data_IF_761611664485
#
_entry.id   IF_761611664485
#
_cell.length_a   1.000
_cell.length_b   1.000
_cell.length_c   1.000
_cell.angle_alpha   90.00
_cell.angle_beta   90.00
_cell.angle_gamma   90.00
#
_symmetry.space_group_name_H-M   'P 1'
#
loop_
_entity.id
_entity.type
_entity.pdbx_description
1 polymer ?
#
# COMPACT_ATOMS: atom_id res chain seq x y z
N UNK A 1 6.52 35.08 5.37
CA UNK A 1 6.15 34.39 6.47
C UNK A 1 7.46 33.46 6.80
N UNK A 2 7.87 33.18 7.92
CA UNK A 2 9.02 32.05 8.13
C UNK A 2 8.61 30.85 9.10
N UNK A 3 8.97 29.95 8.80
CA UNK A 3 8.78 28.89 9.47
C UNK A 3 10.05 28.08 9.87
N UNK A 4 10.62 28.40 11.17
CA UNK A 4 11.63 27.60 11.74
C UNK A 4 11.41 26.22 12.13
N UNK A 5 12.73 25.24 12.09
CA UNK A 5 12.45 23.80 12.19
C UNK A 5 13.75 23.42 12.93
N UNK A 6 13.63 22.88 14.04
CA UNK A 6 14.33 22.32 14.84
C UNK A 6 14.83 20.58 13.95
N UNK A 7 16.29 20.06 14.22
CA UNK A 7 17.10 19.03 13.79
C UNK A 7 15.83 18.14 13.51
N UNK A 8 14.92 18.16 14.80
CA UNK A 8 14.13 16.31 14.82
C UNK A 8 12.79 17.01 14.00
N UNK A 9 12.15 18.10 13.91
CA UNK A 9 11.11 18.38 13.09
C UNK A 9 11.33 18.48 11.68
N UNK A 10 13.49 19.04 11.31
CA UNK A 10 13.82 18.69 9.56
C UNK A 10 13.56 17.14 9.44
N UNK A 11 14.11 16.20 10.37
CA UNK A 11 14.17 14.41 10.20
C UNK A 11 13.06 14.08 9.95
N UNK A 12 11.39 14.22 11.07
CA UNK A 12 10.32 14.04 10.73
C UNK A 12 10.03 14.45 9.53
N UNK A 13 10.00 15.67 8.47
CA UNK A 13 9.91 16.27 7.48
C UNK A 13 10.37 15.12 6.26
N UNK A 14 11.54 14.96 6.44
CA UNK A 14 12.32 13.96 5.81
C UNK A 14 11.64 12.57 5.64
N UNK A 15 11.54 11.91 6.75
CA UNK A 15 10.52 11.06 6.82
C UNK A 15 9.39 10.51 6.04
N UNK A 16 8.44 12.02 5.89
CA UNK A 16 6.85 12.08 5.81
C UNK A 16 7.40 12.37 3.86
N UNK A 17 8.52 13.28 3.48
CA UNK A 17 8.58 12.45 2.07
C UNK A 17 9.08 11.38 1.52
N UNK A 18 9.98 10.76 2.38
CA UNK A 18 10.29 9.35 2.15
C UNK A 18 8.55 8.61 2.07
N UNK A 19 7.41 8.85 2.84
CA UNK A 19 6.22 8.11 2.73
C UNK A 19 5.93 8.79 1.48
N UNK A 20 6.09 9.61 0.94
CA UNK A 20 5.17 10.62 0.04
C UNK A 20 6.24 10.13 -1.17
N UNK A 21 7.08 10.01 -1.57
CA UNK A 21 8.04 8.96 -2.73
C UNK A 21 7.41 8.51 -2.90
N UNK A 22 7.09 7.20 -1.80
CA UNK A 22 6.75 6.07 -1.64
C UNK A 22 5.46 5.52 -2.75
N UNK A 23 4.86 6.67 -2.47
CA UNK A 23 3.18 6.45 -2.58
C UNK A 23 2.94 6.96 -4.05
N UNK A 24 3.70 7.91 -4.54
CA UNK A 24 3.76 8.56 -5.57
C UNK A 24 4.04 7.80 -6.87
N UNK A 25 5.52 7.01 -6.83
CA UNK A 25 6.48 6.30 -7.43
C UNK A 25 6.48 4.54 -7.25
N UNK A 26 6.36 4.23 -6.77
CA UNK A 26 6.37 3.10 -6.17
C UNK A 26 5.79 2.10 -7.15
N UNK A 27 4.85 2.37 -7.71
CA UNK A 27 3.96 1.53 -9.23
C UNK A 27 4.36 2.04 -10.51
N UNK A 28 5.14 3.03 -10.63
CA UNK A 28 5.59 4.28 -11.49
C UNK A 28 6.59 3.10 -12.78
N UNK A 29 6.28 2.92 -13.80
CA UNK A 29 8.38 2.57 -14.43
C UNK A 29 8.65 4.04 -15.03
N UNK A 30 7.80 4.76 -14.81
CA UNK A 30 8.77 6.18 -14.99
C UNK A 30 7.57 7.28 -14.78
N UNK A 31 8.44 8.36 -14.17
CA UNK A 31 7.53 9.03 -13.01
C UNK A 31 7.12 10.03 -13.65
N UNK A 32 5.85 10.15 -13.19
CA UNK A 32 4.72 11.03 -13.85
C UNK A 32 4.72 12.43 -13.55
N UNK A 33 4.62 13.27 -14.60
CA UNK A 33 4.84 14.83 -14.90
C UNK A 33 4.26 15.66 -13.94
N UNK A 34 2.97 15.28 -13.34
CA UNK A 34 1.99 15.52 -12.09
C UNK A 34 2.76 15.68 -10.37
N UNK A 35 3.42 14.58 -10.95
CA UNK A 35 4.95 14.80 -9.37
C UNK A 35 5.57 15.77 -9.52
N UNK A 36 6.17 16.32 -10.13
CA UNK A 36 7.29 17.20 -10.97
C UNK A 36 7.22 18.02 -9.31
N UNK A 37 6.60 18.33 -9.01
CA UNK A 37 6.29 19.88 -7.40
C UNK A 37 6.96 18.75 -6.54
N UNK A 38 6.20 17.66 -6.26
CA UNK A 38 7.22 16.83 -4.91
C UNK A 38 8.72 16.50 -5.03
N UNK A 39 8.71 16.22 -6.57
CA UNK A 39 10.35 16.30 -6.68
C UNK A 39 11.23 17.20 -6.46
N UNK A 40 10.96 18.80 -6.92
CA UNK A 40 11.33 20.04 -6.56
C UNK A 40 11.13 20.25 -5.05
N UNK A 41 10.28 19.74 -4.40
CA UNK A 41 10.64 19.82 -3.03
C UNK A 41 11.36 19.03 -2.30
N UNK A 42 11.46 18.15 -2.64
CA UNK A 42 12.24 17.12 -1.61
C UNK A 42 13.99 17.62 -2.17
N UNK A 43 13.98 18.09 -3.01
CA UNK A 43 15.93 18.31 -3.61
C UNK A 43 15.98 19.90 -2.69
N UNK A 44 15.12 20.81 -3.01
CA UNK A 44 14.96 21.59 -2.17
C UNK A 44 15.35 21.52 -0.29
N UNK A 45 14.51 19.98 0.53
CA UNK A 45 14.81 19.77 1.37
C UNK A 45 15.96 19.27 2.00
N UNK A 46 16.68 18.46 0.65
CA UNK A 46 17.64 17.43 0.89
C UNK A 46 18.83 18.39 0.91
N UNK A 47 18.84 19.61 -0.19
CA UNK A 47 19.64 20.47 -0.26
C UNK A 47 19.99 21.55 1.36
N UNK A 48 19.39 21.41 2.35
CA UNK A 48 19.41 22.13 3.76
C UNK A 48 19.76 20.97 4.36
N UNK A 49 20.36 19.68 4.17
CA UNK A 49 20.87 18.64 5.19
C UNK A 49 21.68 19.14 6.13
N UNK A 50 22.87 19.90 5.51
CA UNK A 50 24.19 20.41 6.18
C UNK A 50 23.13 21.63 7.44
N UNK A 51 22.88 22.00 6.87
CA UNK A 51 21.90 23.42 7.60
C UNK A 51 21.49 22.95 8.47
N UNK A 52 20.87 21.80 8.75
CA UNK A 52 20.39 20.90 10.06
C UNK A 52 21.52 19.86 10.80
N UNK A 53 22.66 20.01 10.10
CA UNK A 53 23.68 19.39 10.74
C UNK A 53 23.05 17.22 10.55
N UNK A 54 22.48 17.38 9.50
CA UNK A 54 22.06 15.77 8.98
C UNK A 54 22.85 15.64 7.73
N UNK A 55 24.18 15.71 7.25
CA UNK A 55 24.72 16.13 6.01
C UNK A 55 24.83 14.32 5.46
N UNK A 56 25.02 13.72 6.71
CA UNK A 56 25.34 11.89 6.33
C UNK A 56 24.38 11.66 5.95
N UNK A 57 22.79 12.09 6.13
CA UNK A 57 21.31 11.48 5.59
C UNK A 57 21.64 11.48 3.66
N UNK A 58 22.11 12.46 3.14
CA UNK A 58 21.60 12.93 1.83
C UNK A 58 23.68 12.15 1.13
N UNK A 59 23.29 11.84 -0.38
CA UNK A 59 23.96 11.78 -1.29
C UNK A 59 24.02 12.87 -2.13
N UNK A 60 25.20 13.49 -3.32
CA UNK A 60 24.56 13.93 -4.05
C UNK A 60 25.05 13.48 -5.31
N UNK A 61 24.47 13.28 -6.26
CA UNK A 61 25.27 12.76 -7.10
C UNK A 61 25.36 13.61 -8.05
N UNK A 62 26.40 14.04 -8.63
CA UNK A 62 27.14 14.85 -9.87
C UNK A 62 27.00 15.06 -10.54
N UNK A 63 26.73 13.64 -11.54
CA UNK A 63 26.54 13.75 -12.89
C UNK A 63 24.79 13.49 -13.33
N UNK A 64 23.63 13.43 -11.95
CA UNK A 64 22.64 13.72 -12.26
C UNK A 64 22.32 14.89 -11.89
N UNK A 65 22.57 15.62 -10.85
CA UNK A 65 22.81 16.93 -10.25
C UNK A 65 21.71 17.22 -9.01
N UNK A 66 21.44 15.96 -8.84
CA UNK A 66 20.74 15.83 -7.87
C UNK A 66 21.00 14.63 -6.43
N UNK A 67 20.43 15.25 -5.10
CA UNK A 67 20.34 14.50 -4.25
C UNK A 67 19.60 13.64 -4.45
N UNK A 68 19.90 12.49 -3.01
CA UNK A 68 19.36 10.96 -2.65
C UNK A 68 19.25 10.79 -1.33
N UNK A 69 18.64 10.24 -0.93
CA UNK A 69 18.94 9.64 0.72
C UNK A 69 19.74 8.73 0.58
N UNK A 70 21.46 8.87 1.60
CA UNK A 70 21.96 7.90 2.14
C UNK A 70 21.70 6.25 2.13
N UNK A 71 22.40 5.81 2.27
CA UNK A 71 21.86 4.12 2.64
C UNK A 71 21.93 4.62 4.99
N UNK A 72 22.49 5.69 5.09
CA UNK A 72 22.56 5.75 6.47
C UNK A 72 20.94 6.57 6.90
N UNK A 73 20.47 6.83 5.73
CA UNK A 73 19.04 7.48 6.23
C UNK A 73 17.54 6.31 6.07
N UNK A 74 17.53 5.48 5.08
CA UNK A 74 17.17 4.40 4.80
C UNK A 74 17.05 3.46 6.14
N UNK A 75 18.20 3.27 6.79
CA UNK A 75 18.28 2.47 7.71
C UNK A 75 17.86 3.15 8.76
N UNK A 76 17.72 4.34 9.39
CA UNK A 76 17.18 5.09 10.62
C UNK A 76 15.58 5.98 10.38
N UNK A 77 15.09 5.58 9.10
CA UNK A 77 13.95 6.27 8.62
C UNK A 77 13.18 4.71 8.81
N UNK A 78 11.88 5.55 9.91
CA UNK A 78 10.48 4.48 9.87
C UNK A 78 9.97 4.77 8.94
N UNK A 79 10.14 5.40 7.87
CA UNK A 79 9.21 5.84 6.86
C UNK A 79 8.63 4.36 6.10
N UNK A 80 9.50 3.32 6.24
CA UNK A 80 9.44 1.76 5.24
C UNK A 80 8.60 1.08 6.19
N UNK A 81 8.95 1.53 7.78
CA UNK A 81 7.76 0.69 8.30
C UNK A 81 5.83 1.01 8.64
N UNK A 82 6.07 2.22 8.48
CA UNK A 82 4.69 3.00 8.44
C UNK A 82 3.92 2.39 6.96
N UNK A 83 4.98 2.23 5.56
CA UNK A 83 4.36 1.89 4.58
C UNK A 83 4.32 0.32 4.62
N UNK A 84 5.36 -0.13 5.10
CA UNK A 84 4.53 -1.84 5.27
C UNK A 84 3.41 -2.23 6.02
N UNK A 85 3.06 -0.99 7.30
CA UNK A 85 1.93 -1.23 7.75
C UNK A 85 0.78 -0.60 7.14
N UNK A 86 1.09 0.23 6.53
CA UNK A 86 -0.26 0.37 5.61
C UNK A 86 -0.65 0.02 4.31
N UNK A 87 0.23 -0.55 3.57
CA UNK A 87 0.15 -1.52 2.36
C UNK A 87 -0.70 -3.21 3.07
N UNK A 88 -0.17 -3.24 4.08
CA UNK A 88 -0.79 -4.63 4.53
C UNK A 88 -2.12 -4.60 5.29
N UNK A 89 -2.33 -3.00 6.22
CA UNK A 89 -3.70 -3.22 6.21
C UNK A 89 -4.64 -2.43 5.01
N UNK A 90 -3.95 -2.17 4.28
CA UNK A 90 -5.07 -1.49 2.53
C UNK A 90 -5.10 -2.86 1.88
N UNK A 91 -4.13 -3.55 1.95
CA UNK A 91 -4.46 -4.87 1.62
C UNK A 91 -5.87 -5.99 2.16
N UNK A 92 -5.81 -5.96 3.45
CA UNK A 92 -6.67 -6.94 4.13
C UNK A 92 -7.81 -6.36 4.03
N UNK A 93 -8.19 -5.24 4.34
CA UNK A 93 -9.28 -4.20 4.15
C UNK A 93 -9.73 -4.65 2.96
N UNK A 94 -9.25 -4.52 1.78
CA UNK A 94 -9.43 -4.35 0.12
C UNK A 94 -10.03 -5.49 0.08
N UNK A 95 -8.99 -6.95 0.50
CA UNK A 95 -9.59 -7.92 0.04
C UNK A 95 -11.20 -8.60 0.76
N UNK A 96 -11.40 -8.22 1.75
CA UNK A 96 -12.32 -8.32 2.76
C UNK A 96 -13.72 -7.69 2.48
N UNK A 97 -13.50 -6.08 1.63
CA UNK A 97 -14.66 -5.25 1.07
C UNK A 97 -14.97 -5.86 -0.12
N UNK A 98 -13.97 -6.39 -1.57
CA UNK A 98 -14.46 -6.98 -2.20
C UNK A 98 -14.59 -8.10 -2.06
N UNK A 99 -14.39 -9.32 -1.43
CA UNK A 99 -15.35 -10.30 -0.95
C UNK A 99 -16.79 -10.14 -0.54
N UNK A 100 -17.23 -9.34 0.28
CA UNK A 100 -18.23 -8.78 0.85
C UNK A 100 -19.24 -8.77 -0.45
N UNK A 101 -18.50 -7.97 -1.09
CA UNK A 101 -19.37 -7.17 -2.21
C UNK A 101 -19.89 -8.41 -3.39
N UNK A 102 -18.67 -8.73 -3.51
CA UNK A 102 -18.96 -10.36 -4.07
C UNK A 102 -20.47 -11.07 -3.69
N UNK A 103 -19.90 -11.20 -2.90
CA UNK A 103 -21.19 -12.74 -1.78
C UNK A 103 -22.50 -11.81 -1.56
N UNK A 104 -22.36 -10.43 -1.40
CA UNK A 104 -23.72 -9.35 -1.55
C UNK A 104 -24.47 -9.45 -2.69
N UNK A 105 -23.80 -8.88 -4.16
CA UNK A 105 -24.02 -9.36 -5.35
C UNK A 105 -24.53 -10.68 -5.95
N UNK A 106 -23.90 -11.84 -5.19
CA UNK A 106 -24.32 -12.99 -5.77
C UNK A 106 -25.85 -13.66 -5.01
N UNK A 107 -25.60 -12.75 -3.69
CA UNK A 107 -27.26 -13.25 -3.33
C UNK A 107 -28.07 -12.81 -3.07
N UNK A 108 -28.27 -11.51 -3.60
CA UNK A 108 -28.92 -10.59 -3.80
C UNK A 108 -29.17 -10.00 -5.64
N UNK A 109 -28.28 -9.98 -6.37
CA UNK A 109 -28.42 -9.53 -8.07
C UNK A 109 -28.11 -7.79 -7.84
N UNK A 110 -27.25 -7.12 -8.56
CA UNK A 110 -27.06 -5.61 -8.69
C UNK A 110 -28.26 -4.89 -8.22
N UNK A 111 -28.92 -4.70 -8.81
CA UNK A 111 -30.50 -4.31 -9.02
C UNK A 111 -30.80 -3.79 -7.17
N UNK A 112 -30.91 -5.08 -6.90
CA UNK A 112 -31.46 -5.14 -5.45
C UNK A 112 -30.03 -4.24 -4.37
N UNK A 113 -29.02 -4.72 -4.66
CA UNK A 113 -27.47 -4.24 -3.85
C UNK A 113 -28.14 -2.20 -4.47
N UNK A 114 -27.87 -2.00 -5.66
CA UNK A 114 -27.99 -0.88 -5.79
C UNK A 114 -29.04 0.12 -5.61
N UNK A 115 -30.28 -0.19 -4.81
CA UNK A 115 -31.32 0.05 -4.29
C UNK A 115 -31.50 0.20 -2.82
N UNK A 116 -30.34 -0.67 -1.82
CA UNK A 116 -30.32 -0.61 -0.65
C UNK A 116 -30.10 0.88 -0.44
N UNK A 117 -30.31 1.19 0.76
CA UNK A 117 -29.95 2.29 1.82
C UNK A 117 -28.54 1.83 2.36
N UNK A 118 -28.09 2.96 2.65
CA UNK A 118 -26.51 2.80 3.67
C UNK A 118 -26.79 1.87 4.91
N UNK A 119 -27.73 2.19 5.78
CA UNK A 119 -28.11 0.94 7.03
C UNK A 119 -28.81 -0.38 6.74
N UNK A 120 -29.24 -0.40 5.78
CA UNK A 120 -29.34 -1.84 5.32
C UNK A 120 -28.92 -2.38 4.49
N UNK A 121 -27.42 -1.68 3.68
CA UNK A 121 -26.52 -2.13 3.49
C UNK A 121 -25.67 -2.99 4.28
N UNK A 122 -25.13 -1.70 4.93
CA UNK A 122 -24.24 -2.49 6.44
C UNK A 122 -24.83 -3.67 7.38
N UNK A 123 -26.05 -3.87 7.47
CA UNK A 123 -26.59 -5.03 8.32
C UNK A 123 -26.51 -6.19 7.31
N UNK A 124 -26.68 -6.15 6.02
CA UNK A 124 -26.63 -7.21 5.10
C UNK A 124 -24.93 -7.87 5.11
N UNK A 125 -24.34 -6.70 5.15
CA UNK A 125 -22.49 -6.80 4.94
C UNK A 125 -21.95 -7.50 6.01
N UNK A 126 -22.41 -7.05 7.02
CA UNK A 126 -22.06 -7.67 8.40
C UNK A 126 -21.67 -9.10 8.52
N UNK A 127 -22.83 -9.92 8.16
CA UNK A 127 -22.25 -11.60 8.65
C UNK A 127 -21.23 -11.82 7.70
N UNK A 128 -21.24 -11.45 6.41
CA UNK A 128 -20.10 -11.86 5.41
C UNK A 128 -18.82 -11.09 5.84
N UNK A 129 -18.54 -9.57 6.81
CA UNK A 129 -17.40 -8.83 6.76
C UNK A 129 -16.99 -9.99 8.45
N UNK A 130 -17.58 -10.66 9.23
CA UNK A 130 -17.69 -11.46 10.25
C UNK A 130 -16.71 -12.93 10.12
N UNK A 131 -17.18 -13.43 9.00
CA UNK A 131 -16.68 -14.43 8.43
C UNK A 131 -15.67 -14.46 7.61
N UNK A 132 -15.39 -13.28 6.66
CA UNK A 132 -14.11 -13.40 6.10
C UNK A 132 -12.85 -12.57 7.34
N UNK A 133 -13.10 -11.88 7.86
CA UNK A 133 -12.35 -11.18 8.93
C UNK A 133 -11.99 -12.30 10.05
N UNK A 134 -12.54 -12.93 10.38
CA UNK A 134 -12.31 -14.29 11.22
C UNK A 134 -11.08 -15.41 10.42
N UNK A 135 -11.45 -15.75 9.36
CA UNK A 135 -11.10 -16.47 8.29
C UNK A 135 -9.70 -16.03 8.41
N UNK A 136 -9.45 -14.82 8.08
CA UNK A 136 -8.13 -13.88 7.30
C UNK A 136 -7.48 -13.63 8.39
N UNK A 137 -8.17 -13.44 9.70
CA UNK A 137 -7.51 -13.32 11.05
C UNK A 137 -6.37 -14.73 11.58
N UNK A 138 -7.56 -16.16 11.88
CA UNK A 138 -6.88 -17.37 11.49
C UNK A 138 -5.99 -17.79 10.57
N UNK A 139 -6.03 -17.86 9.27
CA UNK A 139 -5.53 -18.38 8.31
C UNK A 139 -4.76 -18.00 7.09
N UNK A 140 -4.71 -16.24 7.17
CA UNK A 140 -4.48 -15.42 6.38
C UNK A 140 -5.33 -15.80 4.78
N UNK A 141 -4.52 -15.80 3.63
CA UNK A 141 -4.71 -16.63 2.43
C UNK A 141 -4.92 -18.04 2.50
N UNK A 142 -4.05 -18.78 3.39
CA UNK A 142 -4.19 -20.13 3.10
C UNK A 142 -5.25 -21.20 2.39
N UNK A 143 -6.30 -20.45 2.76
CA UNK A 143 -7.26 -21.12 2.10
C UNK A 143 -8.07 -20.48 1.27
N UNK A 144 -7.85 -19.95 0.55
CA UNK A 144 -8.48 -19.08 -0.88
C UNK A 144 -7.72 -19.74 -1.77
N UNK A 145 -8.20 -20.39 -2.89
CA UNK A 145 -8.33 -21.58 -3.98
C UNK A 145 -9.17 -20.92 -5.26
N UNK A 146 -8.37 -20.78 -6.10
CA UNK A 146 -8.94 -19.93 -7.78
C UNK A 146 -9.66 -21.07 -8.13
N UNK A 147 -11.13 -21.13 -7.80
CA UNK A 147 -11.57 -22.39 -8.92
C UNK A 147 -11.91 -21.96 -9.80
N UNK A 148 -11.11 -22.36 -10.85
CA UNK A 148 -10.99 -22.53 -12.76
C UNK A 148 -11.85 -23.74 -13.12
N UNK A 149 -12.39 -23.84 -13.83
CA UNK A 149 -13.41 -24.68 -14.45
C UNK A 149 -12.34 -25.49 -14.98
N UNK A 150 -11.50 -24.93 -15.83
CA UNK A 150 -10.31 -25.58 -16.90
C UNK A 150 -9.41 -26.54 -16.02
N UNK A 151 -8.94 -26.06 -14.98
CA UNK A 151 -7.91 -26.71 -13.78
C UNK A 151 -8.51 -28.11 -13.68
N UNK A 152 -10.17 -28.33 -13.68
CA UNK A 152 -10.48 -29.76 -13.05
C UNK A 152 -10.95 -30.43 -13.61
N UNK A 153 -10.50 -30.66 -15.19
CA UNK A 153 -10.23 -31.02 -15.92
C UNK A 153 -8.83 -32.55 -16.00
N UNK A 154 -7.77 -32.36 -15.79
CA UNK A 154 -6.62 -32.76 -15.89
C UNK A 154 -5.79 -33.57 -15.09
N UNK A 155 -7.00 -34.60 -14.11
CA UNK A 155 -5.61 -35.06 -12.87
C UNK A 155 -6.20 -36.31 -12.67
N UNK A 156 -7.27 -36.83 -13.28
CA UNK A 156 -7.65 -38.20 -12.61
C UNK A 156 -7.31 -39.29 -13.72
N UNK A 157 -6.16 -39.55 -14.56
CA UNK A 157 -6.15 -40.67 -14.73
C UNK A 157 -5.59 -41.74 -13.72
N UNK A 158 -6.71 -42.64 -13.73
CA UNK A 158 -6.51 -44.18 -12.37
C UNK A 158 -5.79 -44.80 -13.25
N UNK A 159 -4.23 -44.70 -13.30
CA UNK A 159 -3.43 -46.25 -13.23
C UNK A 159 -4.15 -47.06 -12.81
N UNK A 160 -4.67 -48.11 -13.38
CA UNK A 160 -5.31 -49.35 -13.70
C UNK A 160 -3.75 -50.33 -13.36
N UNK A 161 -3.68 -50.67 -11.94
CA UNK A 161 -2.61 -51.93 -11.74
C UNK A 161 -2.63 -52.96 -12.21
N UNK A 162 -2.75 -53.58 -13.19
CA UNK A 162 -2.68 -55.31 -13.44
C UNK A 162 -1.57 -55.63 -13.05
#
# INVERSE_FOLDING_TARGET
MKIDFTRDEYLTLLTAMQVAEWVLHAHHVEEPPETQAFRDLEQKLFALAETFGCAELVEYVEDEARFYPSAAFDEASPAMDFVEEYENDSFWNELLERLVERDLLRQLGEKTVDALDPEEREIREEPYRRVYGEEFAAHGVDRLEILDQQYTGAGRNKRKLS
#
